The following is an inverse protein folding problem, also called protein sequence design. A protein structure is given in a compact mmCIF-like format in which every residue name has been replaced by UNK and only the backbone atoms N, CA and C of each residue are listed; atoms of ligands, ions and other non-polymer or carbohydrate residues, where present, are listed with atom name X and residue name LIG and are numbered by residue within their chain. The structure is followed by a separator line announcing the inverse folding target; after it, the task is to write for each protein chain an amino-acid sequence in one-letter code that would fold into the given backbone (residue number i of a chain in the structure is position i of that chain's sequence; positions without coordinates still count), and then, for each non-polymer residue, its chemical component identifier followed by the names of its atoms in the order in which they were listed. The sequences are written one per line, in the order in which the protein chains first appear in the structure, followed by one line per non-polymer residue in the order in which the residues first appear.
data_IF_347120522632
#
_entry.id   IF_347120522632
#
_cell.length_a   1.000
_cell.length_b   1.000
_cell.length_c   1.000
_cell.angle_alpha   90.00
_cell.angle_beta   90.00
_cell.angle_gamma   90.00
#
_symmetry.space_group_name_H-M   'P 1'
#
loop_
_entity.id
_entity.type
_entity.pdbx_description
1 polymer ?
#
# COMPACT_ATOMS: atom_id res chain seq x y z
N UNK A 1 -57.20 -14.99 9.11
CA UNK A 1 -56.27 -13.85 8.63
C UNK A 1 -55.14 -13.18 9.49
N UNK A 2 -55.80 -12.91 10.57
CA UNK A 2 -54.71 -12.19 11.56
C UNK A 2 -53.97 -13.66 12.98
N UNK A 3 -53.98 -14.29 12.44
CA UNK A 3 -52.80 -15.43 13.02
C UNK A 3 -51.49 -15.57 12.22
N UNK A 4 -51.83 -15.71 10.78
CA UNK A 4 -51.09 -15.61 9.89
C UNK A 4 -50.09 -15.09 9.74
N UNK A 5 -51.30 -13.33 10.11
CA UNK A 5 -49.91 -12.29 9.61
C UNK A 5 -49.35 -11.67 11.44
N UNK A 6 -49.12 -12.44 12.83
CA UNK A 6 -48.75 -12.27 13.68
C UNK A 6 -47.29 -13.48 13.72
N UNK A 7 -47.59 -13.89 12.86
CA UNK A 7 -46.51 -15.56 12.51
C UNK A 7 -45.47 -14.78 11.46
N UNK A 8 -46.21 -14.60 10.47
CA UNK A 8 -44.41 -13.36 9.78
C UNK A 8 -44.25 -12.83 10.38
N UNK A 9 -45.20 -11.76 11.01
CA UNK A 9 -44.29 -10.32 12.00
C UNK A 9 -42.98 -11.32 12.94
N UNK A 10 -43.59 -12.28 14.05
CA UNK A 10 -42.53 -12.85 14.29
C UNK A 10 -40.93 -13.61 14.05
N UNK A 11 -41.35 -14.42 12.90
CA UNK A 11 -40.78 -14.94 12.29
C UNK A 11 -39.62 -13.76 11.27
N UNK A 12 -40.06 -12.58 11.19
CA UNK A 12 -39.03 -11.76 10.71
C UNK A 12 -38.21 -10.92 11.54
N UNK A 13 -38.61 -10.93 12.81
CA UNK A 13 -38.20 -10.27 14.08
C UNK A 13 -37.55 -11.24 14.43
N UNK A 14 -37.38 -12.91 14.67
CA UNK A 14 -36.55 -13.25 14.99
C UNK A 14 -35.11 -13.44 14.02
N UNK A 15 -35.40 -13.40 12.61
CA UNK A 15 -34.50 -13.23 11.48
C UNK A 15 -33.94 -12.31 11.69
N UNK A 16 -34.21 -10.89 12.00
CA UNK A 16 -33.49 -9.29 12.42
C UNK A 16 -32.44 -9.80 13.39
N UNK A 17 -33.35 -10.56 14.54
CA UNK A 17 -32.65 -10.18 16.09
C UNK A 17 -31.08 -11.02 15.98
N UNK A 18 -31.64 -12.58 15.59
CA UNK A 18 -30.61 -13.33 14.49
C UNK A 18 -29.31 -12.53 13.71
N UNK A 19 -30.02 -12.01 12.93
CA UNK A 19 -28.71 -11.25 12.12
C UNK A 19 -27.81 -10.45 12.84
N UNK A 20 -28.70 -9.34 13.64
CA UNK A 20 -27.77 -8.69 14.73
C UNK A 20 -27.13 -8.80 15.40
N UNK A 21 -27.52 -10.28 16.32
CA UNK A 21 -26.35 -11.09 17.19
C UNK A 21 -25.41 -11.34 16.58
N UNK A 22 -25.42 -12.11 15.09
CA UNK A 22 -24.14 -12.66 14.08
C UNK A 22 -23.52 -11.23 13.57
N UNK A 23 -24.01 -10.09 13.63
CA UNK A 23 -22.74 -8.99 13.47
C UNK A 23 -22.19 -8.12 14.59
N UNK A 24 -23.40 -8.20 15.56
CA UNK A 24 -22.67 -7.82 16.97
C UNK A 24 -21.59 -8.99 17.22
N UNK A 25 -21.51 -10.02 17.52
CA UNK A 25 -20.46 -10.63 17.60
C UNK A 25 -19.02 -10.58 16.95
N UNK A 26 -19.24 -10.22 15.59
CA UNK A 26 -18.21 -10.53 14.81
C UNK A 26 -17.52 -9.21 15.07
N UNK A 27 -18.16 -8.14 15.43
CA UNK A 27 -17.31 -6.49 16.20
C UNK A 27 -17.09 -6.45 17.22
N UNK A 28 -17.21 -7.89 17.94
CA UNK A 28 -16.91 -7.71 19.68
C UNK A 28 -18.35 -6.43 20.50
N UNK A 29 -19.11 -6.51 19.73
CA UNK A 29 -20.27 -5.54 20.71
C UNK A 29 -21.39 -6.39 20.87
N UNK A 30 -21.35 -7.98 21.13
CA UNK A 30 -22.35 -8.65 21.98
C UNK A 30 -22.69 -8.14 23.09
N UNK A 31 -21.80 -7.41 24.14
CA UNK A 31 -21.59 -7.10 25.52
C UNK A 31 -21.83 -5.95 25.44
N UNK A 32 -22.57 -5.52 24.67
CA UNK A 32 -22.63 -3.63 24.51
C UNK A 32 -24.17 -3.33 23.73
N UNK A 33 -25.04 -4.65 23.02
CA UNK A 33 -26.41 -3.96 22.65
C UNK A 33 -27.14 -3.40 23.70
N UNK A 34 -27.18 -3.27 24.73
CA UNK A 34 -28.04 -2.56 25.61
C UNK A 34 -27.54 -1.50 26.15
N UNK A 35 -26.62 -0.79 25.21
CA UNK A 35 -25.97 0.52 25.90
C UNK A 35 -26.44 1.05 25.04
N UNK A 36 -26.75 3.03 25.42
CA UNK A 36 -26.91 3.68 24.41
C UNK A 36 -26.02 4.53 23.82
N UNK A 37 -26.02 4.43 22.76
CA UNK A 37 -25.05 5.68 22.02
C UNK A 37 -23.82 6.36 22.75
N UNK A 38 -24.76 7.18 23.94
CA UNK A 38 -23.60 8.31 24.74
C UNK A 38 -22.62 7.29 25.65
N UNK A 39 -23.36 5.84 25.93
CA UNK A 39 -22.54 5.16 26.79
C UNK A 39 -21.31 4.39 25.74
N UNK A 40 -20.71 4.52 24.81
CA UNK A 40 -19.84 3.97 24.13
C UNK A 40 -18.90 5.00 23.65
N UNK A 41 -17.47 4.70 23.81
CA UNK A 41 -16.93 4.71 23.22
C UNK A 41 -16.94 5.48 21.18
N UNK A 42 -15.59 6.18 21.16
CA UNK A 42 -15.89 6.55 19.82
C UNK A 42 -15.96 5.30 18.96
N UNK A 43 -14.80 4.64 19.19
CA UNK A 43 -14.11 3.17 18.51
C UNK A 43 -15.57 2.37 17.88
N UNK A 44 -16.17 1.86 19.90
CA UNK A 44 -17.33 1.24 19.78
C UNK A 44 -18.54 2.32 19.02
N UNK A 45 -18.87 3.50 18.54
CA UNK A 45 -19.70 3.91 18.10
C UNK A 45 -19.24 3.82 16.59
N UNK A 46 -18.30 3.71 15.97
CA UNK A 46 -17.48 3.42 14.60
C UNK A 46 -18.05 1.58 14.68
N UNK A 47 -17.99 1.25 15.18
CA UNK A 47 -18.06 -0.43 14.97
C UNK A 47 -19.49 -0.82 15.11
N UNK A 48 -20.42 0.06 15.55
CA UNK A 48 -21.62 0.17 15.47
C UNK A 48 -22.29 0.56 14.39
N UNK A 49 -21.64 1.93 13.51
CA UNK A 49 -21.64 2.26 12.58
C UNK A 49 -21.77 1.50 11.52
N UNK A 50 -20.59 0.35 11.48
CA UNK A 50 -19.90 -0.72 10.65
C UNK A 50 -20.75 -1.79 10.43
N UNK A 51 -21.55 -2.14 11.84
CA UNK A 51 -22.48 -3.25 12.30
C UNK A 51 -23.59 -3.24 11.08
N UNK A 52 -24.46 -1.79 11.45
CA UNK A 52 -25.63 -1.28 10.91
C UNK A 52 -25.63 -1.29 9.47
N UNK A 53 -24.35 -0.66 9.13
CA UNK A 53 -24.43 -1.30 7.49
C UNK A 53 -24.00 -2.42 7.04
N UNK A 54 -23.75 -3.19 7.94
CA UNK A 54 -23.44 -4.74 7.73
C UNK A 54 -25.02 -5.62 7.82
N UNK A 55 -25.24 -5.77 8.26
CA UNK A 55 -26.58 -5.92 8.88
C UNK A 55 -27.79 -5.92 7.73
N UNK A 56 -27.55 -4.66 6.88
CA UNK A 56 -28.53 -4.82 5.85
C UNK A 56 -28.24 -5.26 4.66
N UNK A 57 -27.28 -5.90 4.36
CA UNK A 57 -26.66 -6.49 2.87
C UNK A 57 -26.50 -5.91 2.02
N UNK A 58 -26.29 -4.57 1.74
CA UNK A 58 -26.69 -3.97 0.80
C UNK A 58 -25.87 -4.31 -0.87
N UNK A 59 -26.64 -4.23 -1.93
CA UNK A 59 -25.71 -4.23 -2.99
C UNK A 59 -24.20 -3.81 -3.29
N UNK A 60 -23.93 -2.27 -2.73
CA UNK A 60 -22.78 -1.74 -2.35
C UNK A 60 -22.25 -0.94 -1.12
N UNK A 61 -21.33 -1.43 -0.73
CA UNK A 61 -20.45 -0.41 0.28
C UNK A 61 -19.87 1.22 0.25
N UNK A 62 -20.13 1.76 0.28
CA UNK A 62 -19.16 3.10 0.88
C UNK A 62 -19.42 3.17 2.01
N UNK A 63 -17.47 2.86 2.29
CA UNK A 63 -17.07 3.28 3.44
C UNK A 63 -15.66 4.35 3.52
N UNK A 64 -16.18 5.33 4.32
CA UNK A 64 -15.13 6.50 4.67
C UNK A 64 -14.08 6.48 5.74
N UNK A 65 -13.18 6.09 6.10
CA UNK A 65 -12.35 5.94 6.91
C UNK A 65 -12.77 5.17 8.16
N UNK A 66 -13.65 3.94 8.06
CA UNK A 66 -14.31 3.62 8.65
C UNK A 66 -13.57 2.36 9.79
N UNK A 67 -11.62 3.08 10.03
CA UNK A 67 -11.22 2.38 10.94
C UNK A 67 -10.27 3.61 11.58
N UNK A 68 -10.21 4.87 11.41
CA UNK A 68 -9.21 5.77 11.55
C UNK A 68 -9.98 6.22 13.36
N UNK A 69 -10.93 6.02 13.85
CA UNK A 69 -10.76 6.23 15.12
C UNK A 69 -10.31 4.69 16.17
N UNK A 70 -9.72 3.51 15.47
CA UNK A 70 -9.63 2.40 16.18
C UNK A 70 -7.86 2.74 16.51
N UNK A 71 -7.69 2.32 18.13
CA UNK A 71 -6.56 1.38 18.39
C UNK A 71 -5.85 -0.08 17.38
N UNK A 72 -4.05 0.40 17.86
CA UNK A 72 -3.65 -0.31 16.43
C UNK A 72 -4.17 -1.75 16.66
N UNK A 73 -4.79 -2.37 17.49
CA UNK A 73 -4.83 -3.79 18.20
C UNK A 73 -6.10 -4.18 17.34
N UNK A 74 -6.90 -3.00 17.58
CA UNK A 74 -8.63 -3.34 17.44
C UNK A 74 -8.75 -3.18 15.60
N UNK A 75 -7.63 -2.41 15.19
CA UNK A 75 -8.07 -1.72 13.80
C UNK A 75 -7.52 -3.11 13.20
N UNK A 76 -6.55 -3.93 13.25
CA UNK A 76 -5.86 -4.97 12.92
C UNK A 76 -7.16 -6.28 12.70
N UNK A 77 -7.67 -6.51 13.86
CA UNK A 77 -8.46 -7.55 13.89
C UNK A 77 -10.00 -6.99 13.53
N UNK A 78 -10.61 -5.81 13.18
CA UNK A 78 -11.47 -5.45 12.44
C UNK A 78 -11.56 -4.90 11.04
N UNK A 79 -9.99 -4.83 10.14
CA UNK A 79 -10.18 -5.16 8.69
C UNK A 79 -9.86 -6.16 8.49
N UNK A 80 -9.30 -7.16 9.23
CA UNK A 80 -9.21 -8.56 9.10
C UNK A 80 -10.86 -9.27 8.64
N UNK A 81 -11.47 -8.70 9.55
CA UNK A 81 -13.01 -9.10 9.69
C UNK A 81 -14.04 -8.29 8.70
N UNK A 82 -13.73 -7.63 7.97
CA UNK A 82 -14.45 -6.60 7.20
C UNK A 82 -13.58 -7.14 5.95
N UNK A 83 -12.71 -7.44 5.75
CA UNK A 83 -12.01 -8.52 4.62
C UNK A 83 -13.15 -9.42 4.44
N UNK A 84 -12.68 -10.73 5.24
CA UNK A 84 -13.93 -11.87 5.70
C UNK A 84 -15.16 -11.66 5.46
N UNK A 85 -16.02 -10.69 6.02
CA UNK A 85 -17.00 -10.76 5.53
C UNK A 85 -17.55 -9.81 4.06
N UNK A 86 -16.59 -8.98 3.41
CA UNK A 86 -16.64 -8.55 2.42
C UNK A 86 -16.47 -9.91 1.29
N UNK A 87 -15.87 -10.82 1.44
CA UNK A 87 -15.49 -12.24 1.03
C UNK A 87 -17.25 -13.16 0.74
N UNK A 88 -17.38 -13.17 2.07
CA UNK A 88 -18.92 -13.84 2.64
C UNK A 88 -19.84 -13.18 1.62
N UNK A 89 -19.96 -12.06 1.96
CA UNK A 89 -21.24 -11.04 0.94
C UNK A 89 -21.26 -11.06 -0.32
N UNK A 90 -20.27 -11.09 -1.00
CA UNK A 90 -19.96 -10.92 -2.16
C UNK A 90 -19.93 -9.63 -2.89
N UNK A 91 -20.16 -8.42 -1.83
CA UNK A 91 -20.97 -7.05 -2.10
C UNK A 91 -19.60 -5.82 -2.48
N UNK A 92 -19.58 -5.64 -3.33
CA UNK A 92 -18.62 -4.17 -4.37
C UNK A 92 -18.61 -3.63 -3.32
N UNK A 93 -17.02 -3.37 -2.52
CA UNK A 93 -16.94 -2.11 -1.37
C UNK A 93 -16.12 -1.21 -2.03
N UNK A 94 -16.24 0.03 -2.08
CA UNK A 94 -15.77 1.85 -1.99
C UNK A 94 -15.31 1.47 -1.10
N UNK A 95 -14.03 1.88 -0.88
CA UNK A 95 -13.46 1.96 0.27
C UNK A 95 -12.04 3.06 0.77
N UNK A 96 -12.39 3.93 1.57
CA UNK A 96 -11.24 5.48 1.18
C UNK A 96 -10.91 5.38 2.53
N UNK A 97 -9.85 5.24 2.50
CA UNK A 97 -8.47 5.21 3.63
C UNK A 97 -7.16 6.61 3.34
N UNK A 98 -6.74 6.71 4.32
CA UNK A 98 -5.37 7.24 4.06
C UNK A 98 -4.19 6.23 4.44
N UNK A 99 -4.26 5.41 5.09
CA UNK A 99 -3.78 4.26 5.61
C UNK A 99 -3.44 3.40 4.42
N UNK A 100 -2.28 3.31 4.33
CA UNK A 100 -1.70 2.68 2.97
C UNK A 100 -1.67 0.88 3.61
N UNK A 101 -1.66 0.66 4.83
CA UNK A 101 -1.55 -0.91 4.68
C UNK A 101 -2.91 -1.46 4.85
N UNK A 102 -4.04 -0.15 5.23
CA UNK A 102 -5.55 -0.67 4.97
C UNK A 102 -5.86 -0.98 3.31
N UNK A 103 -4.97 0.34 2.55
CA UNK A 103 -5.22 -0.12 1.39
C UNK A 103 -4.68 -1.51 0.79
N UNK A 104 -3.72 -1.44 1.03
CA UNK A 104 -2.11 -2.57 0.08
C UNK A 104 -2.75 -4.14 1.19
N UNK A 105 -3.56 -3.83 2.49
CA UNK A 105 -4.08 -5.47 2.41
C UNK A 105 -5.46 -5.98 2.34
N UNK A 106 -6.10 -5.08 1.87
CA UNK A 106 -7.83 -5.20 1.91
C UNK A 106 -8.23 -5.00 0.05
N UNK A 107 -7.69 -3.94 -0.54
CA UNK A 107 -7.78 -3.89 -1.79
C UNK A 107 -7.52 -4.45 -3.19
N UNK A 108 -8.61 -4.89 -3.59
CA UNK A 108 -8.04 -5.90 -4.40
C UNK A 108 -7.82 -4.83 -5.76
N UNK A 109 -8.01 -3.34 -5.62
CA UNK A 109 -7.82 -2.60 -6.56
C UNK A 109 -7.39 -1.16 -5.84
N UNK A 110 -6.63 -0.17 -5.88
CA UNK A 110 -5.91 0.46 -5.39
C UNK A 110 -6.34 2.00 -6.31
N UNK A 111 -7.21 3.19 -6.00
CA UNK A 111 -6.90 4.60 -6.64
C UNK A 111 -6.00 5.46 -5.85
N UNK A 112 -4.98 5.75 -6.37
CA UNK A 112 -4.47 6.97 -5.65
C UNK A 112 -4.48 7.91 -6.46
N UNK A 113 -4.94 8.63 -5.43
CA UNK A 113 -5.73 10.37 -5.94
C UNK A 113 -4.40 11.44 -4.91
N UNK A 114 -4.31 12.17 -5.69
CA UNK A 114 -3.34 13.38 -5.14
C UNK A 114 -4.30 14.45 -5.81
N UNK A 115 -3.84 15.96 -4.55
CA UNK A 115 -5.05 16.91 -4.64
C UNK A 115 -6.52 16.82 -5.84
N UNK A 116 -7.35 15.60 -5.76
CA UNK A 116 -8.38 15.50 -6.76
C UNK A 116 -8.01 14.74 -8.20
N UNK A 117 -6.71 14.44 -8.30
CA UNK A 117 -6.63 13.86 -9.79
C UNK A 117 -6.26 12.76 -8.85
N UNK A 118 -6.64 11.30 -10.13
CA UNK A 118 -5.94 10.11 -10.49
C UNK A 118 -4.52 9.60 -10.62
N UNK A 119 -4.03 9.46 -9.92
CA UNK A 119 -2.72 9.14 -10.18
C UNK A 119 -2.44 7.91 -10.89
N UNK A 120 -2.33 6.37 -10.02
CA UNK A 120 -2.04 5.46 -10.77
C UNK A 120 -4.00 4.58 -10.14
N UNK A 121 -4.35 3.76 -10.85
CA UNK A 121 -5.35 2.76 -10.71
C UNK A 121 -4.96 0.83 -10.81
N UNK A 122 -4.27 0.37 -10.16
CA UNK A 122 -3.62 -0.89 -9.72
C UNK A 122 -4.31 -1.75 -8.87
N UNK A 123 -3.40 -3.08 -9.12
CA UNK A 123 -3.39 -4.18 -7.90
C UNK A 123 -2.17 -3.24 -7.08
N UNK A 124 -2.50 -3.63 -5.38
CA UNK A 124 -1.58 -3.54 -4.46
C UNK A 124 -0.06 -4.19 -5.05
N UNK A 125 0.10 -4.55 -5.92
CA UNK A 125 1.40 -5.10 -6.02
C UNK A 125 1.75 -4.12 -7.33
N UNK A 126 1.12 -3.77 -7.85
CA UNK A 126 1.44 -3.35 -9.28
C UNK A 126 1.58 -2.02 -8.40
N UNK A 127 1.01 -1.32 -8.06
CA UNK A 127 1.47 0.55 -7.13
C UNK A 127 2.68 0.32 -6.23
N UNK A 128 2.81 -0.73 -5.90
CA UNK A 128 4.70 -0.96 -5.16
C UNK A 128 5.47 -0.87 -6.02
N UNK A 129 5.36 -2.33 -7.27
CA UNK A 129 6.44 -2.66 -7.85
C UNK A 129 6.57 -1.77 -9.09
N UNK A 130 5.69 -1.17 -9.67
CA UNK A 130 5.21 -0.21 -11.16
C UNK A 130 4.57 0.94 -11.02
N UNK A 131 5.53 1.89 -9.87
CA UNK A 131 4.65 3.43 -9.65
C UNK A 131 5.04 4.01 -11.22
N UNK A 132 3.91 4.44 -11.42
CA UNK A 132 3.03 5.07 -12.77
C UNK A 132 4.02 6.55 -12.72
N UNK A 133 4.41 7.21 -11.75
CA UNK A 133 5.47 8.61 -10.91
C UNK A 133 6.00 8.84 -9.88
N UNK A 134 6.60 9.71 -9.66
CA UNK A 134 7.38 9.99 -8.63
C UNK A 134 6.45 10.01 -7.24
N UNK A 135 5.24 10.44 -7.41
CA UNK A 135 4.26 11.08 -6.15
C UNK A 135 3.94 9.50 -5.90
N UNK A 136 3.45 8.24 -6.73
CA UNK A 136 2.83 6.83 -6.47
C UNK A 136 4.08 6.16 -5.69
N UNK A 137 5.29 6.30 -6.10
CA UNK A 137 6.28 5.76 -6.05
C UNK A 137 6.34 6.33 -4.63
N UNK A 138 7.09 7.24 -4.14
CA UNK A 138 6.95 8.15 -2.51
C UNK A 138 5.85 8.13 -1.63
N UNK A 139 4.56 7.55 -1.93
CA UNK A 139 3.72 7.58 -1.64
C UNK A 139 3.47 6.22 -1.00
N UNK A 140 3.23 5.21 -1.81
CA UNK A 140 3.39 4.28 -1.47
C UNK A 140 4.66 3.54 -1.28
N UNK A 141 4.36 2.69 0.35
CA UNK A 141 5.53 2.10 0.72
C UNK A 141 6.12 2.64 1.68
N UNK A 142 6.18 2.03 2.63
CA UNK A 142 7.08 2.55 4.13
C UNK A 142 8.22 1.84 4.37
N UNK A 143 9.55 2.21 4.63
CA UNK A 143 9.83 3.65 4.15
C UNK A 143 9.26 3.95 2.62
N UNK A 144 9.11 5.29 2.26
CA UNK A 144 9.15 5.93 0.82
C UNK A 144 10.04 5.09 0.11
N UNK A 145 9.79 4.86 -1.34
CA UNK A 145 11.35 4.45 -2.44
C UNK A 145 12.32 5.81 -2.39
N UNK A 146 13.00 5.18 -2.08
CA UNK A 146 14.56 6.00 -2.60
C UNK A 146 14.97 7.07 -3.63
N UNK A 147 14.55 8.25 -4.05
CA UNK A 147 14.88 8.77 -5.08
C UNK A 147 15.91 9.36 -4.93
N UNK A 148 16.61 9.22 -5.97
CA UNK A 148 18.48 9.32 -6.64
C UNK A 148 18.26 9.94 -8.08
N UNK A 149 19.35 11.04 -8.05
CA UNK A 149 19.20 11.58 -9.34
C UNK A 149 20.50 10.54 -9.87
N UNK A 150 19.63 10.02 -11.46
CA UNK A 150 21.17 9.21 -12.08
C UNK A 150 21.52 9.68 -13.36
N UNK A 151 22.03 9.14 -13.95
CA UNK A 151 22.79 9.62 -15.17
C UNK A 151 22.92 7.96 -16.16
N UNK A 152 22.26 8.12 -17.16
CA UNK A 152 22.32 6.82 -18.35
C UNK A 152 23.61 6.82 -18.83
N UNK A 153 24.95 5.69 -18.62
CA UNK A 153 25.94 5.81 -18.93
C UNK A 153 25.62 4.80 -20.06
N UNK A 154 27.20 4.86 -20.46
CA UNK A 154 27.59 3.60 -21.32
C UNK A 154 27.27 2.37 -21.48
N UNK A 155 26.99 1.72 -22.52
CA UNK A 155 26.69 0.08 -22.00
C UNK A 155 25.35 -0.01 -20.83
N UNK A 156 24.29 0.84 -20.97
CA UNK A 156 22.98 0.29 -20.35
C UNK A 156 23.46 0.36 -18.78
N UNK A 157 24.45 1.42 -18.27
CA UNK A 157 25.26 1.47 -16.74
C UNK A 157 24.16 2.69 -16.34
N UNK A 158 23.46 2.59 -15.10
CA UNK A 158 23.41 3.77 -14.33
C UNK A 158 24.79 4.52 -13.16
N UNK A 159 24.86 5.94 -13.52
CA UNK A 159 26.09 6.87 -12.86
C UNK A 159 25.26 7.11 -11.43
N UNK A 160 25.92 7.22 -11.24
CA UNK A 160 25.24 8.40 -9.38
C UNK A 160 26.69 8.37 -8.99
N UNK A 161 26.96 9.95 -9.11
CA UNK A 161 28.25 10.43 -9.05
C UNK A 161 29.11 9.78 -10.14
N UNK A 162 30.14 9.58 -9.27
CA UNK A 162 31.56 8.93 -10.29
C UNK A 162 31.21 6.94 -10.21
N UNK A 163 29.88 6.55 -9.21
CA UNK A 163 30.12 5.30 -9.26
C UNK A 163 29.08 4.69 -10.58
N UNK A 164 29.53 4.03 -11.19
CA UNK A 164 28.67 2.85 -12.19
C UNK A 164 28.24 2.11 -11.54
N UNK A 165 26.86 1.38 -11.58
CA UNK A 165 25.62 0.20 -11.42
C UNK A 165 25.37 -0.27 -12.91
N UNK A 166 25.74 -1.86 -12.61
CA UNK A 166 25.06 -2.67 -13.86
C UNK A 166 24.07 -2.41 -13.61
N UNK A 167 23.11 -2.49 -14.73
CA UNK A 167 22.10 -3.05 -14.93
C UNK A 167 21.21 -4.23 -15.93
N UNK A 168 20.11 -4.59 -15.53
CA UNK A 168 20.18 -5.88 -15.76
C UNK A 168 18.68 -6.30 -15.76
N UNK A 169 18.23 -7.06 -17.00
CA UNK A 169 16.87 -7.44 -17.82
C UNK A 169 16.45 -6.37 -18.20
N UNK A 170 14.76 -6.16 -17.94
CA UNK A 170 13.97 -5.60 -19.11
C UNK A 170 14.32 -3.71 -18.86
N UNK A 171 15.09 -3.22 -17.62
CA UNK A 171 15.61 -2.21 -17.26
C UNK A 171 16.88 -1.82 -18.50
N UNK A 172 17.88 -2.37 -18.75
CA UNK A 172 18.38 -2.44 -20.01
C UNK A 172 18.15 -1.97 -20.87
N UNK A 173 17.35 -3.14 -21.05
CA UNK A 173 16.46 -2.58 -22.71
C UNK A 173 15.70 -0.60 -22.68
N UNK A 174 14.98 -0.37 -21.59
CA UNK A 174 14.63 0.41 -21.31
C UNK A 174 15.95 1.94 -21.36
N UNK A 175 17.22 1.46 -21.39
CA UNK A 175 18.27 2.70 -21.37
C UNK A 175 18.47 2.51 -22.64
N UNK A 176 18.25 1.99 -23.36
CA UNK A 176 18.85 1.89 -24.81
C UNK A 176 18.67 3.42 -25.88
N UNK A 177 19.55 4.29 -26.31
CA UNK A 177 19.07 5.62 -26.96
C UNK A 177 18.94 6.40 -25.90
N UNK A 178 19.39 6.54 -24.25
CA UNK A 178 19.38 7.12 -23.52
C UNK A 178 20.35 7.99 -22.99
N UNK A 179 21.50 7.54 -23.19
CA UNK A 179 22.83 7.74 -23.04
C UNK A 179 23.13 9.58 -22.54
N UNK A 180 23.41 9.75 -21.78
CA UNK A 180 23.62 10.79 -21.03
C UNK A 180 22.69 11.82 -20.48
N UNK A 181 21.63 10.89 -20.16
CA UNK A 181 20.37 11.44 -20.13
C UNK A 181 20.04 11.66 -18.84
N UNK A 182 19.63 12.56 -18.01
CA UNK A 182 19.76 12.66 -16.80
C UNK A 182 18.14 12.24 -16.10
N UNK A 183 18.01 11.43 -15.17
CA UNK A 183 16.81 10.74 -14.49
C UNK A 183 16.71 10.63 -13.30
N UNK A 184 15.74 10.40 -12.81
CA UNK A 184 15.13 10.02 -11.45
C UNK A 184 14.91 8.56 -11.27
N UNK A 185 16.19 7.88 -10.31
CA UNK A 185 16.44 6.32 -10.18
C UNK A 185 15.84 5.91 -8.67
N UNK A 186 14.51 5.53 -9.11
CA UNK A 186 14.03 4.90 -7.70
C UNK A 186 14.22 2.98 -7.38
N UNK A 187 14.60 3.13 -6.35
CA UNK A 187 14.96 2.13 -5.54
C UNK A 187 14.45 1.37 -3.81
N UNK A 188 13.84 0.58 -3.51
CA UNK A 188 12.94 0.27 -2.33
C UNK A 188 14.53 -0.16 -1.24
N UNK A 189 13.95 0.04 0.00
CA UNK A 189 14.37 0.53 1.06
C UNK A 189 15.45 -1.49 1.12
N UNK A 190 14.34 -2.26 0.44
CA UNK A 190 14.98 -3.50 0.96
C UNK A 190 16.08 -4.09 -0.53
N UNK A 191 15.70 -3.34 -1.17
CA UNK A 191 16.96 -3.46 -2.13
C UNK A 191 18.12 -2.84 -2.48
N UNK A 192 18.99 -2.50 -1.53
CA UNK A 192 19.41 -1.96 -1.18
C UNK A 192 20.07 -2.92 0.18
N UNK A 193 21.24 -3.23 -0.38
CA UNK A 193 21.86 -4.61 0.89
C UNK A 193 23.32 -4.05 1.37
N UNK A 194 23.58 -4.21 2.71
CA UNK A 194 24.79 -3.86 3.10
C UNK A 194 25.65 -5.18 2.41
N UNK A 195 26.82 -4.61 2.11
CA UNK A 195 27.64 -5.57 0.77
C UNK A 195 29.09 -5.33 1.32
N UNK A 196 30.13 -5.91 1.03
CA UNK A 196 31.62 -6.25 0.97
C UNK A 196 32.02 -4.60 0.25
N UNK A 197 32.99 -3.99 0.71
CA UNK A 197 33.80 -2.56 -0.28
C UNK A 197 34.03 -3.28 -1.52
N UNK A 198 33.47 -2.71 -2.38
CA UNK A 198 33.65 -2.97 -3.86
C UNK A 198 33.59 -1.67 -5.03
N UNK A 199 34.60 -1.58 -6.03
CA UNK A 199 34.56 -0.48 -6.64
C UNK A 199 32.53 -0.22 -7.30
N UNK A 200 31.55 -1.61 -7.33
CA UNK A 200 30.28 -1.12 -8.15
C UNK A 200 29.14 -0.94 -6.72
N UNK A 201 30.06 -1.10 -5.46
CA UNK A 201 29.10 -0.26 -4.28
C UNK A 201 28.87 0.76 -4.39
N UNK A 202 27.96 1.45 -3.56
CA UNK A 202 27.77 2.70 -3.13
C UNK A 202 28.25 3.07 -1.92
N UNK A 203 29.08 3.94 -2.01
CA UNK A 203 30.08 4.33 -0.56
C UNK A 203 28.97 5.37 0.07
N UNK A 204 28.71 4.89 1.83
CA UNK A 204 27.83 5.55 2.49
C UNK A 204 28.17 5.92 3.94
N UNK A 205 27.78 7.01 4.25
CA UNK A 205 27.63 7.51 6.14
C UNK A 205 26.72 6.93 6.17
N UNK A 206 27.29 5.90 7.55
CA UNK A 206 24.89 6.26 8.85
C UNK A 206 25.04 7.48 9.32
N UNK A 207 23.75 7.48 8.66
CA UNK A 207 23.08 8.99 9.37
C UNK A 207 22.68 8.77 11.08
N UNK A 208 21.75 7.53 11.16
CA UNK A 208 20.68 7.18 12.12
C UNK A 208 20.12 5.61 11.87
N UNK A 209 20.05 4.89 12.99
CA UNK A 209 19.86 3.53 12.71
C UNK A 209 18.16 3.21 13.63
N UNK A 210 17.33 2.87 13.15
CA UNK A 210 16.00 2.74 13.96
C UNK A 210 15.98 0.87 13.85
N UNK A 211 15.60 0.31 15.25
CA UNK A 211 15.46 -0.94 15.48
C UNK A 211 14.14 -1.37 15.67
N UNK A 212 13.29 -2.28 14.72
CA UNK A 212 12.14 -2.13 14.79
C UNK A 212 11.42 -3.75 15.01
N UNK A 213 12.41 -4.05 15.98
CA UNK A 213 12.51 -5.69 16.41
C UNK A 213 12.84 -6.57 15.00
N UNK A 214 12.18 -7.08 14.40
CA UNK A 214 12.90 -7.98 13.36
C UNK A 214 13.59 -7.78 12.54
N UNK A 215 13.57 -5.89 12.11
CA UNK A 215 14.35 -5.54 11.00
C UNK A 215 14.63 -4.05 11.69
N UNK A 216 15.76 -3.92 11.52
CA UNK A 216 16.35 -2.13 11.21
C UNK A 216 16.11 -1.46 10.23
N UNK A 217 16.09 -0.05 10.10
CA UNK A 217 16.01 0.79 8.66
C UNK A 217 17.15 2.25 9.22
N UNK A 218 18.45 1.54 8.32
CA UNK A 218 19.16 2.74 8.60
C UNK A 218 18.78 3.93 7.35
N UNK A 219 19.20 5.02 7.87
CA UNK A 219 18.83 6.00 6.92
C UNK A 219 20.95 6.39 6.51
N UNK A 220 21.36 6.23 5.62
CA UNK A 220 22.55 6.79 5.26
C UNK A 220 22.79 7.94 4.47
N UNK A 221 23.68 8.37 4.39
CA UNK A 221 24.02 9.50 3.48
C UNK A 221 24.95 8.73 2.17
N UNK A 222 24.58 8.83 1.09
CA UNK A 222 26.22 8.84 0.24
C UNK A 222 26.70 9.86 -0.18
N UNK A 223 28.10 8.89 -0.07
CA UNK A 223 29.24 10.05 -0.51
C UNK A 223 29.57 10.38 -1.79
N UNK A 224 28.63 9.78 -2.43
CA UNK A 224 28.62 10.17 -4.05
C UNK A 224 27.09 10.86 -4.04
N UNK A 225 27.15 12.04 -4.02
CA UNK A 225 26.18 12.83 -4.74
C UNK A 225 25.60 13.84 -3.16
N UNK A 226 26.02 13.20 -2.30
CA UNK A 226 25.18 13.62 -0.82
C UNK A 226 23.64 13.70 -0.76
N UNK A 227 23.45 12.43 -1.54
CA UNK A 227 21.93 11.98 -1.07
C UNK A 227 21.69 10.91 0.07
N UNK A 228 20.43 11.38 0.75
CA UNK A 228 19.86 10.63 1.55
C UNK A 228 19.12 9.23 1.33
N UNK A 229 19.63 7.91 1.74
CA UNK A 229 19.00 6.59 0.89
C UNK A 229 18.70 6.34 2.55
N UNK A 230 17.49 5.30 2.68
CA UNK A 230 16.77 4.73 3.65
C UNK A 230 17.46 3.01 3.00
N UNK A 231 17.81 2.50 3.91
CA UNK A 231 18.01 0.72 4.09
C UNK A 231 17.77 0.06 5.12
N UNK A 232 16.73 -1.69 4.72
CA UNK A 232 16.34 -1.97 5.31
C UNK A 232 17.19 -3.17 5.62
N UNK A 233 17.26 -3.50 6.77
CA UNK A 233 18.26 -4.63 7.00
C UNK A 233 18.75 -5.91 8.44
N UNK A 234 18.93 -6.64 8.31
CA UNK A 234 18.73 -7.44 9.72
C UNK A 234 19.46 -6.53 11.17
N UNK A 235 18.43 -6.58 12.19
CA UNK A 235 18.52 -5.79 13.22
C UNK A 235 19.66 -6.21 13.65
N UNK A 236 20.60 -7.46 13.59
CA UNK A 236 22.04 -7.76 13.99
C UNK A 236 23.31 -6.81 13.46
N UNK A 237 23.00 -6.76 12.46
CA UNK A 237 23.77 -5.96 11.45
C UNK A 237 24.15 -4.77 12.43
N UNK A 238 25.40 -4.23 12.99
CA UNK A 238 25.97 -3.04 14.11
C UNK A 238 26.00 -2.01 12.85
N UNK A 239 25.37 -1.16 12.95
CA UNK A 239 25.40 -0.08 11.70
C UNK A 239 25.17 1.55 12.96
N UNK A 240 26.18 1.80 13.51
CA UNK A 240 25.96 2.99 14.18
C UNK A 240 26.57 4.62 13.77
N UNK A 241 25.65 5.46 14.05
CA UNK A 241 26.09 6.83 13.18
C UNK A 241 27.88 7.20 13.24
N UNK A 242 28.00 7.44 11.64
CA UNK A 242 29.08 7.68 11.39
C UNK A 242 29.99 6.50 10.71
N UNK A 243 29.78 5.85 10.88
CA UNK A 243 30.23 4.33 10.18
C UNK A 243 30.03 4.78 8.73
N UNK A 244 31.17 4.10 7.94
CA UNK A 244 30.97 3.74 6.58
C UNK A 244 30.48 2.52 6.00
N UNK A 245 29.51 2.29 5.31
CA UNK A 245 29.60 1.04 4.59
C UNK A 245 29.16 1.24 2.96
N UNK A 246 29.14 0.08 2.77
CA UNK A 246 28.88 -0.03 1.03
C UNK A 246 27.65 -0.81 0.73
N UNK A 247 26.87 -0.30 0.14
CA UNK A 247 25.62 -0.44 -0.34
C UNK A 247 25.50 -1.07 -2.11
N UNK A 248 25.16 -2.36 -1.96
CA UNK A 248 24.70 -3.11 -3.08
C UNK A 248 23.26 -2.66 -3.41
N UNK A 249 23.72 -2.55 -4.75
CA UNK A 249 21.89 -2.12 -5.25
C UNK A 249 21.23 -3.67 -6.47
N UNK A 250 20.40 -3.73 -5.70
CA UNK A 250 19.78 -5.08 -6.98
C UNK A 250 19.58 -4.24 -8.05
N UNK A 251 19.95 -4.77 -9.20
CA UNK A 251 20.02 -4.56 -10.68
C UNK A 251 18.81 -4.72 -11.04
N UNK A 252 17.74 -5.70 -10.81
CA UNK A 252 16.51 -5.29 -11.15
C UNK A 252 15.84 -4.59 -10.37
N UNK A 253 16.09 -4.06 -9.17
CA UNK A 253 15.07 -3.26 -8.22
C UNK A 253 15.10 -1.71 -8.63
N UNK A 254 15.47 -1.39 -9.88
CA UNK A 254 16.04 -0.18 -10.01
C UNK A 254 14.32 0.28 -10.51
N UNK A 255 13.77 2.01 -10.42
CA UNK A 255 13.07 1.99 -11.75
C UNK A 255 13.04 3.80 -11.51
N UNK A 256 12.74 3.93 -12.82
CA UNK A 256 13.18 5.07 -13.56
C UNK A 256 12.07 6.15 -13.89
N UNK A 257 12.10 7.61 -13.87
CA UNK A 257 11.40 8.54 -14.02
C UNK A 257 11.79 9.69 -14.89
N UNK A 258 11.15 10.16 -15.68
CA UNK A 258 11.71 11.73 -16.18
C UNK A 258 12.01 12.98 -15.07
N UNK A 259 12.08 13.54 -16.15
CA UNK A 259 12.59 14.74 -14.80
C UNK A 259 11.09 15.89 -14.66
N UNK A 260 9.73 15.03 -15.73
CA UNK A 260 8.83 15.86 -15.14
C UNK A 260 8.01 14.37 -13.50
N UNK A 261 8.51 13.66 -13.78
CA UNK A 261 8.41 12.65 -12.15
C UNK A 261 7.79 11.57 -12.79
N UNK A 262 7.43 11.55 -14.29
CA UNK A 262 6.62 10.17 -14.56
C UNK A 262 7.32 8.97 -14.79
N UNK A 263 7.23 8.21 -15.10
CA UNK A 263 7.89 6.94 -15.02
C UNK A 263 8.16 7.10 -16.46
N UNK A 264 9.07 6.07 -17.13
CA UNK A 264 9.67 5.45 -17.79
C UNK A 264 9.17 4.27 -18.26
N UNK A 265 8.70 3.74 -19.32
CA UNK A 265 7.51 2.71 -19.31
C UNK A 265 9.13 1.54 -19.33
N UNK A 266 8.75 0.41 -18.67
CA UNK A 266 9.52 -0.34 -18.43
C UNK A 266 8.69 -1.82 -19.21
N UNK A 267 9.08 -2.70 -20.09
CA UNK A 267 8.39 -3.84 -20.07
C UNK A 267 7.70 -4.46 -19.32
N UNK A 268 6.71 -4.58 -18.88
CA UNK A 268 6.26 -5.07 -17.40
C UNK A 268 6.66 -6.81 -17.58
N UNK A 269 6.91 -7.56 -16.82
CA UNK A 269 7.76 -9.00 -16.74
C UNK A 269 6.05 -9.93 -17.46
N UNK A 270 6.80 -10.54 -18.20
CA UNK A 270 5.65 -11.66 -18.63
C UNK A 270 4.48 -11.99 -17.98
N UNK A 271 4.83 -12.57 -16.37
CA UNK A 271 3.98 -12.86 -15.70
C UNK A 271 2.71 -11.83 -15.35
N UNK A 272 2.99 -10.54 -15.46
CA UNK A 272 2.35 -9.08 -15.33
C UNK A 272 1.40 -8.89 -16.59
N UNK A 273 2.14 -9.61 -17.74
CA UNK A 273 0.97 -9.02 -18.76
C UNK A 273 -0.36 -10.32 -19.17
N UNK A 274 -0.82 -11.51 -18.09
CA UNK A 274 -1.85 -12.42 -18.28
C UNK A 274 -2.91 -11.85 -17.07
N UNK A 275 -2.82 -10.62 -16.30
CA UNK A 275 -3.31 -10.33 -15.60
C UNK A 275 -3.95 -8.55 -16.00
N UNK A 276 -3.75 -8.13 -17.07
CA UNK A 276 -4.69 -6.86 -17.61
C UNK A 276 -5.95 -7.27 -17.76
N UNK A 277 -7.13 -6.76 -16.25
CA UNK A 277 -8.34 -7.11 -16.46
C UNK A 277 -8.73 -5.41 -17.55
N UNK A 278 -9.59 -6.46 -18.73
CA UNK A 278 -10.03 -5.90 -19.24
C UNK A 278 -10.69 -5.03 -18.38
N UNK A 279 -11.46 -3.47 -18.76
CA UNK A 279 -12.25 -2.56 -17.89
C UNK A 279 -13.56 -3.51 -17.95
N UNK A 280 -14.33 -3.94 -17.18
CA UNK A 280 -15.51 -4.91 -16.98
C UNK A 280 -16.18 -3.91 -18.32
N UNK A 281 -16.64 -4.25 -18.89
CA UNK A 281 -18.42 -3.72 -19.22
C UNK A 281 -19.24 -4.09 -18.08
N UNK A 282 -19.73 -2.79 -17.29
CA UNK A 282 -20.26 -2.22 -16.41
C UNK A 282 -22.13 -3.56 -16.56
N UNK A 283 -22.00 -3.88 -17.65
CA UNK A 283 -23.16 -4.82 -18.10
C UNK A 283 -23.61 -6.26 -18.02
N UNK A 284 -22.48 -7.04 -16.96
CA UNK A 284 -22.16 -8.36 -17.29
C UNK A 284 -21.93 -9.18 -15.59
N UNK A 285 -22.94 -9.65 -15.34
CA UNK A 285 -22.86 -10.08 -13.70
C UNK A 285 -22.15 -11.09 -13.27
N UNK A 286 -20.94 -10.71 -13.45
CA UNK A 286 -19.99 -12.20 -13.35
C UNK A 286 -18.74 -12.01 -12.07
N UNK A 287 -18.63 -10.65 -11.89
CA UNK A 287 -17.43 -10.40 -10.75
C UNK A 287 -17.66 -9.10 -10.11
N UNK A 288 -18.25 -9.93 -8.55
CA UNK A 288 -19.08 -9.19 -7.88
C UNK A 288 -18.28 -9.05 -6.11
N UNK A 289 -16.74 -9.65 -6.51
CA UNK A 289 -15.96 -9.45 -5.30
C UNK A 289 -14.88 -8.19 -5.44
N UNK A 290 -15.08 -7.36 -5.41
CA UNK A 290 -14.01 -6.19 -5.48
C UNK A 290 -14.03 -5.23 -4.57
N UNK A 291 -13.08 -5.33 -3.72
CA UNK A 291 -13.17 -3.97 -2.76
C UNK A 291 -11.82 -2.62 -3.50
N UNK A 292 -12.68 -1.52 -3.98
CA UNK A 292 -11.60 -0.88 -5.04
C UNK A 292 -11.63 0.14 -3.31
N UNK A 293 -10.65 0.59 -3.00
CA UNK A 293 -9.76 1.31 -2.30
C UNK A 293 -9.58 2.96 -2.61
N UNK A 294 -9.79 3.57 -2.57
CA UNK A 294 -8.81 5.18 -2.55
C UNK A 294 -8.19 5.63 -1.72
N UNK A 295 -7.33 6.03 -1.83
CA UNK A 295 -5.88 6.43 -1.17
C UNK A 295 -5.89 7.88 -1.26
N UNK A 296 -6.06 8.89 -0.56
CA UNK A 296 -5.37 10.17 -0.04
C UNK A 296 -4.57 10.70 0.73
N UNK A 297 -3.52 11.24 0.70
CA UNK A 297 -2.69 11.77 1.13
C UNK A 297 -3.23 12.69 2.23
N UNK A 298 -3.13 12.67 3.98
CA UNK A 298 -3.39 13.45 5.20
C UNK A 298 -3.10 14.61 4.18
N UNK A 299 -4.52 15.50 4.94
CA UNK A 299 -4.20 16.95 4.80
C UNK A 299 -2.80 17.53 5.14
N UNK A 300 -2.65 18.69 4.37
CA UNK A 300 -1.52 19.01 4.77
C UNK A 300 -1.73 19.84 6.21
N UNK A 301 -0.45 19.55 7.63
CA UNK A 301 -0.90 20.11 8.77
C UNK A 301 -0.57 21.44 8.68
N UNK A 302 -1.57 22.04 9.62
CA UNK A 302 -2.20 23.47 9.81
C UNK A 302 -0.05 24.42 9.61
#
# INVERSE_FOLDING_TARGET
ELPHRLQVHSEREAHVDQRVLEVARSLELDTLLDRLPKELSGGQKQRVALGRAMARQPDVFLMDEPLSNLDAKLRGSTRARIVELQRELGTTTLYVTHDQVEAMTMGTRIAVLNQGRLQQLGTPMELYSWPSNLFVAQFIGSPPMNILPVQVGPSQTLLIGERRLSVEGPLAAALSGLEGTRLNGGIRSEQLRIAPATNRNLQAEVSHSEVLGNEQLITCRLLDGNHLVQVRADPAIAAPPGHRIHLEADPHGWRLFNQQGDAIAMPAPASAREEQPVLPDLTGSADRQRIQITLQPPPPSP
#
